data_IF_079995297827
#
_entry.id   IF_079995297827
#
_cell.length_a   1.000
_cell.length_b   1.000
_cell.length_c   1.000
_cell.angle_alpha   90.00
_cell.angle_beta   90.00
_cell.angle_gamma   90.00
#
_symmetry.space_group_name_H-M   'P 1'
#
loop_
_entity.id
_entity.type
_entity.pdbx_description
1 polymer ?
#
# COMPACT_ATOMS: atom_id res chain seq x y z
N UNK A 1 -21.98 -14.36 -0.66
CA UNK A 1 -22.20 -14.62 0.66
C UNK A 1 -21.16 -14.17 1.52
N UNK A 2 -21.65 -13.17 3.00
CA UNK A 2 -20.85 -12.80 3.11
C UNK A 2 -19.78 -12.99 4.29
N UNK A 3 -18.53 -12.87 4.01
CA UNK A 3 -17.56 -13.04 5.06
C UNK A 3 -17.04 -12.27 5.78
N UNK A 4 -17.11 -12.09 6.76
CA UNK A 4 -16.75 -11.46 7.77
C UNK A 4 -15.74 -11.80 8.86
N UNK A 5 -14.71 -10.63 8.69
CA UNK A 5 -13.66 -10.37 9.79
C UNK A 5 -14.05 -9.74 11.40
N UNK A 6 -13.54 -9.98 12.14
CA UNK A 6 -13.52 -9.90 13.98
C UNK A 6 -12.50 -9.75 14.54
N UNK A 7 -12.17 -8.97 15.73
CA UNK A 7 -11.41 -9.16 16.34
C UNK A 7 -11.47 -8.87 17.45
N UNK A 8 -11.09 -10.13 18.72
CA UNK A 8 -10.71 -10.19 19.93
C UNK A 8 -10.87 -9.25 20.82
N UNK A 9 -11.35 -8.58 21.72
CA UNK A 9 -10.56 -7.42 22.52
C UNK A 9 -9.98 -8.25 23.37
N UNK A 10 -10.59 -9.24 23.87
CA UNK A 10 -9.34 -9.84 24.70
C UNK A 10 -8.03 -10.71 24.90
N UNK A 11 -8.08 -11.49 23.64
CA UNK A 11 -6.92 -12.40 22.89
C UNK A 11 -5.98 -11.31 21.66
N UNK A 12 -6.79 -10.49 21.49
CA UNK A 12 -6.45 -9.30 19.85
C UNK A 12 -6.08 -10.45 19.01
N UNK A 13 -6.09 -11.38 18.60
CA UNK A 13 -6.66 -12.56 17.53
C UNK A 13 -7.32 -11.97 16.47
N UNK A 14 -7.50 -12.08 15.13
CA UNK A 14 -8.50 -11.91 14.17
C UNK A 14 -9.33 -13.36 14.08
N UNK A 15 -10.14 -12.94 13.76
CA UNK A 15 -11.38 -14.28 13.38
C UNK A 15 -11.81 -14.21 12.67
N UNK A 16 -12.37 -15.21 11.53
CA UNK A 16 -13.07 -14.98 9.77
C UNK A 16 -14.56 -16.16 10.67
N UNK A 17 -15.73 -15.58 10.32
CA UNK A 17 -16.88 -16.12 9.95
C UNK A 17 -17.50 -15.84 8.58
N UNK A 18 -17.93 -17.05 8.39
CA UNK A 18 -19.16 -17.08 7.69
C UNK A 18 -20.77 -16.95 8.04
N UNK A 19 -21.24 -15.87 8.09
CA UNK A 19 -22.67 -15.67 8.30
C UNK A 19 -23.80 -15.53 7.53
N UNK A 20 -24.57 -16.54 7.50
CA UNK A 20 -25.39 -16.97 5.73
C UNK A 20 -26.84 -16.30 6.41
N UNK A 21 -27.11 -16.24 7.79
CA UNK A 21 -28.21 -15.25 8.02
C UNK A 21 -28.31 -14.26 9.29
N UNK A 22 -29.31 -13.19 9.09
CA UNK A 22 -29.18 -12.07 10.09
C UNK A 22 -29.42 -13.12 11.38
N UNK A 23 -30.16 -13.79 11.44
CA UNK A 23 -30.71 -14.30 12.71
C UNK A 23 -29.38 -15.74 12.92
N UNK A 24 -28.53 -15.52 12.56
CA UNK A 24 -27.26 -16.47 13.28
C UNK A 24 -26.70 -16.12 14.66
N UNK A 25 -26.15 -16.65 15.30
CA UNK A 25 -25.95 -15.79 16.77
C UNK A 25 -24.85 -15.32 16.30
N UNK A 26 -24.46 -14.35 17.65
CA UNK A 26 -23.13 -14.09 17.39
C UNK A 26 -21.87 -15.28 17.67
N UNK A 27 -20.99 -15.05 17.00
CA UNK A 27 -20.21 -15.16 17.30
C UNK A 27 -18.69 -15.44 18.36
N UNK A 28 -18.20 -16.27 18.99
CA UNK A 28 -16.92 -15.97 20.13
C UNK A 28 -16.01 -16.35 19.49
N UNK A 29 -14.74 -15.66 20.16
CA UNK A 29 -13.56 -16.04 19.64
C UNK A 29 -13.23 -18.06 19.78
N UNK A 30 -12.48 -17.64 18.66
CA UNK A 30 -12.09 -19.50 18.31
C UNK A 30 -10.66 -19.68 19.33
N UNK A 31 -10.18 -18.63 19.93
CA UNK A 31 -9.29 -18.63 20.86
C UNK A 31 -9.15 -18.81 22.06
N UNK A 32 -10.38 -17.62 22.56
CA UNK A 32 -10.38 -17.72 24.09
C UNK A 32 -11.96 -17.84 24.13
N UNK A 33 -12.65 -17.92 23.35
CA UNK A 33 -13.89 -18.13 23.61
C UNK A 33 -14.98 -17.32 24.38
N UNK A 34 -14.08 -15.82 23.86
CA UNK A 34 -14.85 -14.61 24.63
C UNK A 34 -16.16 -13.84 23.87
N UNK A 35 -16.87 -13.17 23.92
CA UNK A 35 -17.82 -12.76 23.26
C UNK A 35 -17.44 -11.26 23.04
N UNK A 36 -16.34 -11.29 23.14
CA UNK A 36 -16.28 -9.33 22.96
C UNK A 36 -15.17 -9.14 22.09
N UNK A 37 -15.96 -9.43 20.63
CA UNK A 37 -16.15 -9.28 19.21
C UNK A 37 -16.39 -8.42 19.05
N UNK A 38 -14.80 -7.26 18.14
CA UNK A 38 -15.17 -6.10 17.42
C UNK A 38 -15.38 -6.58 15.44
N UNK A 39 -16.26 -6.08 15.08
CA UNK A 39 -16.15 -6.17 13.30
C UNK A 39 -14.94 -5.59 12.99
N UNK A 40 -14.12 -6.09 12.07
CA UNK A 40 -13.36 -4.99 11.55
C UNK A 40 -13.75 -5.01 9.73
N UNK A 41 -13.01 -4.19 9.42
CA UNK A 41 -13.07 -4.38 7.83
C UNK A 41 -11.44 -4.77 6.77
N UNK A 42 -11.56 -5.64 6.46
CA UNK A 42 -10.61 -5.54 5.83
C UNK A 42 -9.90 -4.66 4.83
N UNK A 43 -8.50 -3.97 4.33
CA UNK A 43 -7.70 -2.81 4.17
C UNK A 43 -8.02 -3.79 2.58
N UNK A 44 -8.85 -3.22 1.78
CA UNK A 44 -8.87 -3.03 0.80
C UNK A 44 -7.77 -2.43 0.11
N UNK A 45 -7.37 -2.66 -1.18
CA UNK A 45 -7.08 -1.71 -1.62
C UNK A 45 -7.42 -1.43 -2.75
N UNK A 46 -8.33 -0.44 -3.13
CA UNK A 46 -9.40 -0.63 -4.13
C UNK A 46 -8.95 0.10 -5.04
N UNK A 47 -8.55 -0.65 -6.36
CA UNK A 47 -7.71 -0.28 -7.78
C UNK A 47 -8.27 1.14 -8.51
N UNK A 48 -6.97 2.19 -8.64
CA UNK A 48 -7.74 3.40 -9.39
C UNK A 48 -8.44 2.88 -10.36
N UNK A 49 -9.47 3.52 -11.49
CA UNK A 49 -10.10 2.98 -12.62
C UNK A 49 -8.76 3.45 -13.98
N UNK A 50 -8.63 3.26 -14.80
CA UNK A 50 -7.68 3.56 -15.87
C UNK A 50 -8.41 5.20 -16.18
N UNK A 51 -9.11 6.14 -16.10
CA UNK A 51 -9.44 7.14 -15.94
C UNK A 51 -9.06 8.00 -15.20
N UNK A 52 -9.03 7.81 -13.71
CA UNK A 52 -8.44 8.09 -12.73
C UNK A 52 -7.11 8.29 -12.82
N UNK A 53 -6.78 6.91 -13.07
CA UNK A 53 -5.19 6.69 -13.42
C UNK A 53 -4.17 7.66 -14.32
N UNK A 54 -5.29 8.14 -15.54
CA UNK A 54 -5.10 9.19 -16.80
C UNK A 54 -5.62 10.43 -16.23
N UNK A 55 -6.55 10.50 -15.70
CA UNK A 55 -6.57 12.39 -15.13
C UNK A 55 -5.29 12.36 -14.07
N UNK A 56 -4.95 11.76 -13.14
CA UNK A 56 -3.61 11.81 -12.01
C UNK A 56 -2.21 12.08 -12.59
N UNK A 57 -2.02 11.58 -14.29
CA UNK A 57 -0.80 11.20 -15.04
C UNK A 57 -1.25 13.17 -15.43
N UNK A 58 -2.06 13.26 -15.89
CA UNK A 58 -2.64 14.47 -17.05
C UNK A 58 -2.39 15.75 -15.41
N UNK A 59 -2.56 15.57 -14.39
CA UNK A 59 -2.40 16.86 -13.55
C UNK A 59 -0.98 17.07 -13.40
N UNK A 60 -0.40 18.47 -13.58
CA UNK A 60 0.61 18.87 -14.04
C UNK A 60 1.04 18.97 -12.54
N UNK A 61 0.14 19.43 -11.57
CA UNK A 61 0.42 19.92 -10.19
C UNK A 61 1.24 18.70 -9.30
N UNK A 62 0.72 17.25 -9.96
CA UNK A 62 1.23 15.80 -9.69
C UNK A 62 3.08 15.93 -9.89
N UNK A 63 3.27 16.47 -10.53
CA UNK A 63 4.98 17.10 -11.26
C UNK A 63 5.68 18.45 -11.04
N UNK A 64 4.94 19.03 -10.37
CA UNK A 64 5.67 20.53 -10.08
C UNK A 64 6.25 20.46 -8.47
N UNK A 65 6.57 19.75 -7.95
CA UNK A 65 7.02 19.27 -6.89
C UNK A 65 8.62 18.85 -6.75
N UNK A 66 9.04 18.24 -7.66
CA UNK A 66 10.29 17.77 -7.51
C UNK A 66 11.13 18.38 -7.67
N UNK A 67 11.93 18.06 -6.83
CA UNK A 67 13.34 18.54 -6.29
C UNK A 67 14.62 17.47 -7.23
N UNK A 68 15.10 18.37 -8.36
CA UNK A 68 16.21 17.35 -9.04
C UNK A 68 17.10 17.11 -8.24
N UNK A 69 17.18 17.88 -7.50
CA UNK A 69 18.57 17.73 -6.67
C UNK A 69 18.58 16.88 -5.28
N UNK A 70 17.50 16.61 -4.79
CA UNK A 70 17.18 15.70 -3.81
C UNK A 70 16.76 14.22 -3.99
N UNK A 71 17.58 13.24 -3.73
CA UNK A 71 17.44 11.83 -4.33
C UNK A 71 16.09 11.01 -3.96
N UNK A 72 15.76 11.71 -2.34
CA UNK A 72 14.34 11.14 -1.61
C UNK A 72 13.28 12.10 -2.68
N UNK A 73 13.61 13.08 -3.26
CA UNK A 73 12.23 13.82 -3.84
C UNK A 73 12.29 12.96 -5.29
N UNK A 74 13.29 12.79 -5.55
CA UNK A 74 13.14 11.91 -7.28
C UNK A 74 12.81 10.11 -6.91
N UNK A 75 13.26 9.84 -5.88
CA UNK A 75 12.67 8.23 -5.61
C UNK A 75 11.09 8.65 -5.22
N UNK A 76 10.67 9.03 -4.39
CA UNK A 76 9.01 10.08 -4.01
C UNK A 76 8.37 9.58 -5.82
N UNK A 77 8.86 10.90 -6.37
CA UNK A 77 8.70 11.03 -7.64
C UNK A 77 8.36 9.23 -8.86
N UNK A 78 9.38 8.82 -8.62
CA UNK A 78 9.21 7.44 -9.56
C UNK A 78 8.49 6.63 -8.99
N UNK A 79 8.22 6.77 -7.80
CA UNK A 79 7.40 5.73 -7.15
C UNK A 79 5.47 6.03 -7.28
N UNK A 80 6.17 7.21 -7.80
CA UNK A 80 4.43 7.75 -7.64
C UNK A 80 4.01 7.91 -9.58
N UNK A 81 4.88 7.86 -10.16
CA UNK A 81 4.98 7.86 -11.85
C UNK A 81 4.78 6.30 -12.09
N UNK A 82 5.44 5.26 -11.31
CA UNK A 82 5.18 4.18 -11.40
C UNK A 82 3.81 3.30 -11.37
N UNK A 83 3.29 3.60 -10.22
CA UNK A 83 1.93 3.06 -9.78
C UNK A 83 0.64 3.74 -10.42
N UNK A 84 1.13 4.88 -11.13
CA UNK A 84 0.17 5.50 -12.13
C UNK A 84 0.20 4.97 -13.41
N UNK A 85 1.27 4.41 -13.78
CA UNK A 85 1.33 3.22 -15.32
C UNK A 85 1.25 2.15 -15.25
N UNK A 86 0.75 1.48 -14.31
CA UNK A 86 0.28 -0.15 -14.09
C UNK A 86 0.58 -0.18 -12.50
N UNK A 87 -0.76 -1.88 -12.23
CA UNK A 87 -0.23 -2.46 -10.77
C UNK A 87 0.82 -3.40 -11.35
N UNK A 88 0.73 -3.92 -12.44
CA UNK A 88 1.86 -4.56 -12.86
C UNK A 88 3.25 -3.87 -12.93
N UNK A 89 3.58 -3.15 -13.55
CA UNK A 89 5.06 -2.09 -13.60
C UNK A 89 5.11 -1.79 -11.94
N UNK A 90 4.57 -1.19 -11.14
CA UNK A 90 4.62 -0.71 -10.36
C UNK A 90 4.97 -1.58 -8.90
N UNK A 91 4.65 -2.82 -8.59
CA UNK A 91 4.65 -3.97 -8.15
C UNK A 91 6.48 -4.42 -8.91
N UNK A 92 6.36 -4.78 -9.90
CA UNK A 92 7.87 -4.96 -10.68
C UNK A 92 8.72 -3.85 -10.10
N UNK A 93 8.39 -3.03 -10.06
CA UNK A 93 9.48 -1.56 -9.96
C UNK A 93 9.57 -1.35 -8.08
N UNK A 94 8.58 -1.83 -7.56
CA UNK A 94 9.01 -1.73 -6.21
C UNK A 94 9.38 -3.24 -5.27
N UNK A 95 9.55 -3.93 -6.48
CA UNK A 95 10.86 -5.04 -6.20
C UNK A 95 12.05 -5.28 -6.64
N UNK A 96 11.99 -4.66 -8.00
CA UNK A 96 13.02 -3.73 -8.30
C UNK A 96 13.76 -3.10 -7.83
N UNK A 97 13.54 -2.09 -7.08
CA UNK A 97 13.76 -1.07 -6.06
C UNK A 97 14.59 -1.63 -4.52
N UNK A 98 13.13 -3.13 -3.82
CA UNK A 98 13.96 -3.49 -2.86
C UNK A 98 15.47 -4.56 -3.14
N UNK A 99 15.34 -5.17 -4.41
CA UNK A 99 16.63 -5.62 -4.57
C UNK A 99 17.31 -4.84 -4.88
N UNK A 100 17.31 -3.65 -5.76
CA UNK A 100 18.31 -2.64 -5.72
C UNK A 100 18.83 -2.02 -4.31
N UNK A 101 19.20 -2.34 -3.65
CA UNK A 101 20.23 -2.12 -2.07
C UNK A 101 20.78 -0.71 -2.72
N UNK A 102 20.34 0.08 -1.48
CA UNK A 102 21.05 1.59 -1.30
C UNK A 102 21.95 1.41 -2.43
N UNK A 103 22.98 0.78 -2.38
CA UNK A 103 24.44 0.77 -2.91
C UNK A 103 24.87 0.45 -4.70
N UNK A 104 23.48 0.56 -5.15
CA UNK A 104 23.28 0.82 -6.43
C UNK A 104 22.88 1.63 -7.31
N UNK A 105 22.27 2.66 -6.51
CA UNK A 105 21.97 3.68 -6.96
C UNK A 105 22.93 4.86 -6.98
N UNK A 106 23.85 4.52 -7.92
CA UNK A 106 24.81 5.58 -8.46
C UNK A 106 24.47 5.96 -9.21
N UNK A 107 23.90 7.47 -8.88
CA UNK A 107 23.69 8.68 -9.77
C UNK A 107 24.86 9.62 -9.36
N UNK A 108 25.91 9.67 -10.22
CA UNK A 108 26.99 9.82 -9.58
C UNK A 108 27.05 11.89 -9.55
N UNK A 109 27.59 12.53 -8.34
CA UNK A 109 28.00 13.72 -8.16
C UNK A 109 28.96 14.04 -8.70
N UNK A 110 29.86 14.35 -9.27
CA UNK A 110 31.13 14.94 -9.71
C UNK A 110 30.81 16.47 -9.04
N UNK A 111 32.42 16.71 -8.31
CA UNK A 111 32.80 18.16 -8.15
C UNK A 111 34.03 17.93 -7.40
N UNK A 112 34.81 18.36 -7.62
CA UNK A 112 35.87 19.23 -8.16
C UNK A 112 37.52 19.91 -7.01
N UNK A 113 38.48 19.75 -7.64
CA UNK A 113 39.27 20.87 -7.43
C UNK A 113 40.50 20.56 -5.99
N UNK A 114 41.74 20.68 -6.32
CA UNK A 114 42.82 21.32 -5.62
C UNK A 114 43.74 20.25 -4.12
N UNK A 115 44.73 19.73 -3.92
CA UNK A 115 46.10 20.60 -4.57
C UNK A 115 46.85 19.17 -4.91
#
# INVERSE_FOLDING_TARGET
MPIYEYRCQDCRKRNTYLILSASAPAPSCKHCRSANLERIMSRFAAPKSEEARMEALADPSNFGDVDENDPQSMARFMKKMGKEMGEDIGEDMDEAMESMDMEDMGMGMSASEED
#
